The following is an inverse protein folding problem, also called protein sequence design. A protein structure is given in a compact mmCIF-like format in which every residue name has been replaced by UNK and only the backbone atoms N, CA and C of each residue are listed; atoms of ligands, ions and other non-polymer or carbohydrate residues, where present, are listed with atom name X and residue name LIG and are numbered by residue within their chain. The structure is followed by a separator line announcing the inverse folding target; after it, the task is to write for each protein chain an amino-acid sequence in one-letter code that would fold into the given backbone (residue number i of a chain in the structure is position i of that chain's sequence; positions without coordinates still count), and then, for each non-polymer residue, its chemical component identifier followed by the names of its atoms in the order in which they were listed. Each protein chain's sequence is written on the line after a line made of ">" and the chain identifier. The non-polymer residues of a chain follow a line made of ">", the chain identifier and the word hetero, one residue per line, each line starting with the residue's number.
data_IF_621370331261
#
_entry.id   IF_621370331261
#
_cell.length_a   1.000
_cell.length_b   1.000
_cell.length_c   1.000
_cell.angle_alpha   90.00
_cell.angle_beta   90.00
_cell.angle_gamma   90.00
#
_symmetry.space_group_name_H-M   'P 1'
#
loop_
_entity.id
_entity.type
_entity.pdbx_description
1 polymer ?
#
# COMPACT_ATOMS: atom_id res chain seq x y z
N UNK A 1 -38.38 -21.73 -13.59
CA UNK A 1 -37.36 -20.77 -12.57
C UNK A 1 -36.72 -21.89 -11.97
N UNK A 2 -35.72 -21.73 -12.57
CA UNK A 2 -33.86 -22.75 -11.91
C UNK A 2 -32.85 -21.57 -12.13
N UNK A 3 -32.90 -20.72 -11.09
CA UNK A 3 -31.28 -20.02 -11.41
C UNK A 3 -30.07 -20.49 -11.25
N UNK A 4 -29.55 -21.33 -11.99
CA UNK A 4 -28.01 -21.73 -11.92
C UNK A 4 -27.50 -20.87 -11.11
N UNK A 5 -27.58 -21.23 -9.38
CA UNK A 5 -26.34 -20.46 -9.42
C UNK A 5 -24.98 -21.37 -9.39
N UNK A 6 -24.28 -20.84 -10.62
CA UNK A 6 -23.39 -20.68 -11.43
C UNK A 6 -21.74 -20.12 -10.32
N UNK A 7 -21.25 -21.08 -9.32
CA UNK A 7 -20.23 -20.54 -8.88
C UNK A 7 -19.05 -20.80 -9.72
N UNK A 8 -18.77 -19.26 -10.03
CA UNK A 8 -17.70 -19.53 -10.77
C UNK A 8 -16.57 -19.53 -10.19
N UNK A 9 -16.14 -21.31 -10.26
CA UNK A 9 -14.28 -22.03 -10.32
C UNK A 9 -13.97 -20.66 -11.28
N UNK A 10 -12.72 -20.46 -10.77
CA UNK A 10 -12.30 -19.87 -11.86
C UNK A 10 -11.41 -18.00 -11.53
N UNK A 11 -11.78 -17.50 -10.70
CA UNK A 11 -11.00 -16.53 -10.19
C UNK A 11 -10.44 -16.98 -8.51
N UNK A 12 -8.62 -16.94 -8.68
CA UNK A 12 -8.41 -16.86 -7.48
C UNK A 12 -8.92 -15.34 -6.76
N UNK A 13 -9.49 -15.07 -5.49
CA UNK A 13 -9.25 -13.90 -4.82
C UNK A 13 -8.12 -13.09 -5.28
N UNK A 14 -8.01 -12.02 -6.41
CA UNK A 14 -7.24 -11.39 -6.76
C UNK A 14 -6.57 -10.18 -5.56
N UNK A 15 -5.95 -10.21 -4.35
CA UNK A 15 -5.39 -9.92 -3.23
C UNK A 15 -4.15 -9.35 -3.66
N UNK A 16 -4.36 -7.42 -3.83
CA UNK A 16 -3.48 -6.56 -4.14
C UNK A 16 -3.14 -5.95 -2.94
N UNK A 17 -1.59 -5.38 -2.51
CA UNK A 17 -0.89 -4.48 -1.93
C UNK A 17 0.14 -3.59 -3.04
N UNK A 18 -0.40 -2.01 -3.05
CA UNK A 18 0.13 -1.17 -3.78
C UNK A 18 0.34 0.10 -3.30
N UNK A 19 1.67 0.47 -3.01
CA UNK A 19 1.78 2.22 -2.80
C UNK A 19 1.54 2.86 -3.82
N UNK A 20 1.05 3.70 -4.19
CA UNK A 20 1.32 4.75 -5.20
C UNK A 20 1.43 6.43 -4.07
N UNK A 21 2.35 7.06 -5.24
CA UNK A 21 2.74 8.57 -5.12
C UNK A 21 3.19 8.96 -5.84
N UNK A 22 2.84 10.40 -5.88
CA UNK A 22 2.70 11.06 -7.27
C UNK A 22 4.55 11.25 -7.52
N UNK A 23 5.80 11.10 -8.44
CA UNK A 23 6.56 11.06 -8.96
C UNK A 23 7.61 10.11 -8.17
N UNK A 24 6.95 8.81 -8.12
CA UNK A 24 8.03 8.02 -7.54
C UNK A 24 8.35 7.24 -8.87
N UNK A 25 9.61 7.34 -8.40
CA UNK A 25 10.71 6.03 -9.75
C UNK A 25 11.28 5.12 -9.14
N UNK A 26 11.83 4.49 -9.87
CA UNK A 26 12.81 2.99 -9.57
C UNK A 26 13.81 3.41 -9.69
N UNK A 27 14.98 3.16 -8.61
CA UNK A 27 16.44 3.59 -8.72
C UNK A 27 17.16 2.50 -8.11
N UNK A 28 17.88 1.86 -8.70
CA UNK A 28 18.60 0.74 -7.95
C UNK A 28 17.87 -0.70 -7.49
N UNK A 29 16.76 -0.86 -8.26
CA UNK A 29 15.94 -1.87 -7.79
C UNK A 29 14.80 -1.50 -6.72
N UNK A 30 14.98 -0.12 -5.63
CA UNK A 30 14.24 -0.06 -5.10
C UNK A 30 12.77 1.29 -5.37
N UNK A 31 12.12 1.44 -5.19
CA UNK A 31 10.64 2.33 -5.64
C UNK A 31 11.32 3.59 -4.35
N UNK A 32 11.53 5.12 -5.13
CA UNK A 32 11.85 5.80 -4.62
C UNK A 32 11.29 7.01 -4.82
N UNK A 33 10.69 8.29 -4.21
CA UNK A 33 9.85 9.24 -4.11
C UNK A 33 11.06 10.09 -3.81
N UNK A 34 11.20 11.35 -4.53
CA UNK A 34 11.30 12.65 -4.40
C UNK A 34 11.02 13.66 -3.73
N UNK A 35 11.18 13.65 -2.09
CA UNK A 35 10.47 15.04 -1.41
C UNK A 35 11.03 15.97 -1.57
N UNK A 36 10.97 16.92 -1.68
CA UNK A 36 11.11 18.59 -1.10
C UNK A 36 10.74 18.87 -0.22
N UNK A 37 11.77 19.49 0.79
CA UNK A 37 11.75 19.87 1.96
C UNK A 37 10.21 21.08 1.83
N UNK A 38 9.50 20.84 3.03
CA UNK A 38 8.30 21.51 3.16
C UNK A 38 7.16 21.46 2.46
N UNK A 39 7.65 20.51 1.45
CA UNK A 39 6.36 20.41 0.17
C UNK A 39 4.90 19.58 0.83
N UNK A 40 3.91 19.55 0.51
CA UNK A 40 3.16 18.36 0.79
C UNK A 40 3.55 17.27 -0.47
N UNK A 41 3.82 16.07 0.58
CA UNK A 41 3.64 14.50 0.33
C UNK A 41 2.59 13.97 0.53
N UNK A 42 1.85 13.20 -0.53
CA UNK A 42 0.67 12.48 -0.31
C UNK A 42 1.10 10.73 -0.50
N UNK A 43 1.48 9.87 0.63
CA UNK A 43 1.67 8.21 0.95
C UNK A 43 0.24 7.57 0.46
N UNK A 44 0.10 6.78 -0.44
CA UNK A 44 -1.31 6.29 -0.74
C UNK A 44 -0.93 4.70 -0.83
N UNK A 45 -1.35 3.66 0.30
CA UNK A 45 -1.17 2.58 0.20
C UNK A 45 -2.69 1.86 -0.45
N UNK A 46 -2.52 1.59 -1.34
CA UNK A 46 -3.96 1.04 -1.84
C UNK A 46 -4.48 -0.71 -1.65
N UNK A 47 -5.59 -1.27 -1.04
CA UNK A 47 -5.05 -2.80 -1.29
C UNK A 47 -6.74 -3.00 -1.75
N UNK A 48 -6.38 -3.82 -2.46
CA UNK A 48 -7.67 -4.73 -3.65
C UNK A 48 -8.35 -5.67 -3.02
N UNK A 49 -8.99 -6.46 -2.56
CA UNK A 49 -9.45 -7.54 -2.40
C UNK A 49 -10.51 -8.39 -3.05
N UNK A 50 -10.66 -9.44 -3.69
CA UNK A 50 -11.82 -10.03 -3.84
C UNK A 50 -12.76 -10.80 -2.99
N UNK A 51 -12.14 -10.64 -1.67
CA UNK A 51 -12.68 -11.34 -0.59
C UNK A 51 -13.44 -10.09 0.81
N UNK A 52 -14.14 -10.07 1.09
CA UNK A 52 -14.66 -9.20 2.57
C UNK A 52 -13.64 -8.76 3.17
N UNK A 53 -12.81 -9.62 3.39
CA UNK A 53 -11.77 -9.34 5.04
C UNK A 53 -10.39 -9.28 4.78
N UNK A 54 -9.54 -8.29 4.39
CA UNK A 54 -8.66 -8.11 4.53
C UNK A 54 -8.60 -6.83 5.28
N UNK A 55 -7.01 -7.08 5.95
CA UNK A 55 -6.37 -6.04 6.38
C UNK A 55 -5.45 -5.09 5.54
N UNK A 56 -5.61 -4.01 5.84
CA UNK A 56 -4.13 -3.22 5.30
C UNK A 56 -3.72 -2.53 6.18
N UNK A 57 -2.49 -2.08 6.12
CA UNK A 57 -1.07 -1.85 7.47
C UNK A 57 -0.59 -0.92 6.12
N UNK A 58 -0.33 0.28 6.97
CA UNK A 58 1.02 1.41 6.65
C UNK A 58 1.80 1.31 7.45
N UNK A 59 3.38 1.29 7.45
CA UNK A 59 3.93 1.22 8.15
C UNK A 59 4.69 2.23 8.04
N UNK A 60 4.69 3.18 9.11
CA UNK A 60 5.89 4.76 8.13
C UNK A 60 6.86 5.05 9.69
N UNK A 61 7.99 4.39 9.59
CA UNK A 61 9.25 4.49 10.28
C UNK A 61 8.51 3.98 11.71
N UNK A 62 8.07 3.13 11.93
CA UNK A 62 7.58 2.26 13.11
C UNK A 62 5.71 2.81 13.51
N UNK A 63 5.57 3.65 13.09
CA UNK A 63 4.23 4.19 13.21
C UNK A 63 3.00 3.50 12.15
N UNK A 64 2.32 2.50 13.21
CA UNK A 64 1.80 1.67 11.92
C UNK A 64 -0.03 2.31 11.79
N UNK A 65 -0.43 2.32 10.68
CA UNK A 65 -1.83 2.53 10.39
C UNK A 65 -2.03 1.21 9.67
N UNK A 66 -3.28 1.24 10.59
CA UNK A 66 -4.44 -0.03 9.70
C UNK A 66 -6.33 0.24 9.42
N UNK A 67 -6.42 -0.36 8.49
CA UNK A 67 -7.55 -0.22 7.68
C UNK A 67 -8.12 -2.20 7.39
N UNK A 68 -9.17 -1.93 7.75
CA UNK A 68 -10.14 -3.32 7.75
C UNK A 68 -10.91 -3.06 6.48
N UNK A 69 -10.82 -4.04 5.52
CA UNK A 69 -11.63 -3.98 4.41
C UNK A 69 -10.87 -3.49 3.02
N UNK A 70 -11.28 -3.62 1.38
CA UNK A 70 -10.76 -2.95 1.01
C UNK A 70 -10.68 -1.45 0.40
N UNK A 71 -9.61 -0.83 0.02
CA UNK A 71 -9.63 0.62 0.05
C UNK A 71 -8.50 1.18 0.17
N UNK A 72 -8.35 2.47 0.47
CA UNK A 72 -7.04 3.51 0.29
C UNK A 72 -6.84 3.65 1.76
N UNK A 73 -5.93 3.79 2.35
CA UNK A 73 -5.02 4.27 3.39
C UNK A 73 -4.11 5.71 3.04
N UNK A 74 -4.82 6.68 3.03
CA UNK A 74 -3.40 8.11 2.61
C UNK A 74 -3.15 8.81 3.96
N UNK A 75 -1.59 8.66 3.54
CA UNK A 75 -0.37 9.75 4.47
C UNK A 75 -0.52 10.91 3.84
N UNK A 76 -0.58 12.43 4.95
CA UNK A 76 -0.27 13.59 4.34
C UNK A 76 0.94 13.78 5.57
N UNK A 77 1.51 14.16 4.79
CA UNK A 77 3.01 15.12 5.46
C UNK A 77 3.49 16.06 4.72
N UNK A 78 4.55 16.63 5.74
CA UNK A 78 5.26 17.57 5.00
C UNK A 78 6.96 17.19 5.33
N UNK A 79 7.97 16.47 4.44
CA UNK A 79 8.91 15.98 4.40
C UNK A 79 9.84 17.33 5.35
N UNK A 80 10.86 17.16 6.44
CA UNK A 80 12.02 17.56 6.07
C UNK A 80 13.46 16.70 6.32
N UNK A 81 14.19 17.61 5.93
CA UNK A 81 15.62 16.53 6.02
C UNK A 81 15.97 15.62 7.20
N UNK A 82 15.07 15.27 7.83
CA UNK A 82 14.92 14.45 9.32
C UNK A 82 14.38 12.86 8.64
N UNK A 83 13.77 12.78 7.59
CA UNK A 83 12.84 12.13 7.40
C UNK A 83 13.41 11.88 5.79
N UNK A 84 14.83 12.03 5.50
CA UNK A 84 15.24 11.43 4.18
C UNK A 84 16.05 10.21 4.55
N UNK A 85 15.29 9.24 3.60
CA UNK A 85 15.47 7.65 3.59
C UNK A 85 14.37 7.12 4.50
N UNK A 86 13.34 7.60 4.83
CA UNK A 86 12.34 6.97 5.39
C UNK A 86 11.44 6.64 4.66
N UNK A 87 11.02 5.28 5.21
CA UNK A 87 10.60 4.08 4.72
C UNK A 87 9.67 4.09 4.91
N UNK A 88 8.18 3.89 3.54
CA UNK A 88 6.72 3.93 3.95
C UNK A 88 6.80 2.17 3.38
N UNK A 89 5.72 1.30 4.35
CA UNK A 89 5.58 0.08 3.83
C UNK A 89 4.01 0.25 3.69
N UNK A 90 3.32 -0.76 2.77
CA UNK A 90 1.95 -0.46 2.84
C UNK A 90 1.69 -2.51 2.65
N UNK A 91 1.11 -3.47 3.44
CA UNK A 91 1.30 -4.42 3.71
C UNK A 91 -0.37 -5.01 3.72
N UNK A 92 -1.12 -5.81 2.93
CA UNK A 92 -2.21 -6.20 3.40
C UNK A 92 -1.99 -7.98 3.18
N UNK A 93 -2.84 -7.87 4.51
CA UNK A 93 -3.20 -9.32 5.16
C UNK A 93 -4.56 -10.14 4.85
N UNK A 94 -4.22 -11.31 4.80
CA UNK A 94 -5.65 -12.02 4.54
C UNK A 94 -5.70 -13.38 4.97
N UNK A 95 -6.42 -13.87 5.46
CA UNK A 95 -6.55 -15.57 5.59
C UNK A 95 -5.85 -16.11 4.54
N UNK A 96 -6.10 -16.09 3.22
CA UNK A 96 -6.00 -16.70 2.16
C UNK A 96 -3.90 -16.32 1.86
N UNK A 97 -3.61 -16.15 2.17
CA UNK A 97 -1.89 -15.57 2.15
C UNK A 97 -1.38 -16.05 3.11
N UNK A 98 -0.48 -16.96 2.43
CA UNK A 98 0.45 -17.41 2.90
C UNK A 98 1.41 -16.67 4.33
N UNK A 99 1.66 -15.44 3.58
CA UNK A 99 2.19 -14.10 3.88
C UNK A 99 1.67 -12.95 3.33
N UNK A 100 2.16 -11.69 4.32
CA UNK A 100 1.44 -10.71 3.58
C UNK A 100 1.96 -9.84 2.75
N UNK A 101 1.63 -9.43 1.17
CA UNK A 101 1.63 -8.35 0.08
C UNK A 101 2.18 -7.48 0.45
N UNK A 102 3.45 -7.01 0.29
CA UNK A 102 3.70 -5.58 0.55
C UNK A 102 4.07 -4.92 -0.34
N UNK A 103 4.34 -3.84 -0.66
CA UNK A 103 4.93 -2.71 -1.18
C UNK A 103 5.88 -1.73 -0.13
N UNK A 104 6.73 -1.15 -0.80
CA UNK A 104 8.14 -0.69 -0.41
C UNK A 104 8.57 1.05 -0.58
N UNK A 105 8.25 2.00 -0.50
CA UNK A 105 8.70 2.89 -1.30
C UNK A 105 9.78 4.16 -0.31
N UNK A 106 10.87 4.22 -1.10
CA UNK A 106 11.77 5.41 0.36
C UNK A 106 11.33 6.74 -0.22
N UNK A 107 11.46 7.67 0.44
CA UNK A 107 11.81 8.91 0.81
C UNK A 107 13.30 9.19 0.69
N UNK A 108 13.55 10.06 -1.02
CA UNK A 108 14.80 11.00 -0.98
C UNK A 108 14.76 12.69 -1.22
N UNK A 109 15.33 12.88 0.12
CA UNK A 109 14.89 14.55 0.02
C UNK A 109 16.08 15.49 -0.43
N UNK A 110 16.02 15.77 -1.16
CA UNK A 110 16.69 17.00 -2.29
C UNK A 110 17.14 18.26 -1.03
#
# INVERSE_FOLDING_TARGET
>A
MRDDCQFQKGRSPSISSKITVQGAIITNGEKVVRGVEGNDLNIVCNTVSGIPTIKSFMNINGLQFQRVGNGSLTYHFKPSKKDNRKTFVCSAYSPLLDNPLSSKVFLDIQ
#
